data_IF_341950237972
#
_entry.id   IF_341950237972
#
_cell.length_a   1.000
_cell.length_b   1.000
_cell.length_c   1.000
_cell.angle_alpha   90.00
_cell.angle_beta   90.00
_cell.angle_gamma   90.00
#
_symmetry.space_group_name_H-M   'P 1'
#
loop_
_entity.id
_entity.type
_entity.pdbx_description
1 polymer ?
#
# COMPACT_ATOMS: atom_id res chain seq x y z
N UNK A 1 -2.33 7.86 19.60
CA UNK A 1 -1.76 8.55 18.47
C UNK A 1 -0.53 7.73 17.55
N UNK A 2 0.53 7.81 18.13
CA UNK A 2 2.25 7.36 17.87
C UNK A 2 2.18 5.90 17.35
N UNK A 3 1.46 4.78 17.54
CA UNK A 3 1.80 3.85 17.14
C UNK A 3 1.45 3.56 15.58
N UNK A 4 0.39 4.47 15.50
CA UNK A 4 -0.37 4.33 13.68
C UNK A 4 1.32 5.01 12.94
N UNK A 5 1.92 5.80 13.22
CA UNK A 5 3.22 6.87 12.83
C UNK A 5 4.10 5.41 12.46
N UNK A 6 4.37 4.59 13.55
CA UNK A 6 5.33 3.28 13.68
C UNK A 6 4.89 2.77 12.79
N UNK A 7 4.09 1.92 12.66
CA UNK A 7 3.84 1.13 11.27
C UNK A 7 3.84 1.66 10.04
N UNK A 8 3.78 3.01 9.79
CA UNK A 8 4.10 3.06 8.54
C UNK A 8 5.43 3.88 8.49
N UNK A 9 6.24 3.75 9.51
CA UNK A 9 7.54 4.30 9.19
C UNK A 9 8.51 3.11 9.12
N UNK A 10 8.18 1.95 10.02
CA UNK A 10 8.96 0.60 9.82
C UNK A 10 8.56 0.05 8.55
N UNK A 11 7.54 0.66 7.90
CA UNK A 11 6.98 -0.26 6.37
C UNK A 11 7.84 0.47 5.22
N UNK A 12 8.61 1.46 5.37
CA UNK A 12 9.47 2.80 4.58
C UNK A 12 10.13 1.73 4.92
N UNK A 13 11.11 1.59 5.93
CA UNK A 13 12.56 1.27 6.05
C UNK A 13 12.28 -0.26 5.77
N UNK A 14 11.47 -1.30 5.82
CA UNK A 14 11.78 -2.33 5.39
C UNK A 14 11.69 -2.30 3.18
N UNK A 15 10.93 -1.57 2.62
CA UNK A 15 10.96 -1.28 1.61
C UNK A 15 12.14 -0.68 1.07
N UNK A 16 13.39 0.64 1.89
CA UNK A 16 14.40 0.91 1.28
C UNK A 16 15.20 -0.67 1.33
N UNK A 17 15.46 -1.33 2.56
CA UNK A 17 16.29 -2.12 2.62
C UNK A 17 15.70 -3.30 2.03
N UNK A 18 15.03 -3.31 1.16
CA UNK A 18 14.65 -4.71 0.23
C UNK A 18 15.09 -4.47 -1.29
N UNK A 19 14.84 -2.94 -1.47
CA UNK A 19 15.68 -2.00 -2.79
C UNK A 19 17.04 -2.16 -2.49
N UNK A 20 17.38 -1.84 -1.40
CA UNK A 20 19.27 -1.82 -1.55
C UNK A 20 19.54 -3.54 -1.65
N UNK A 21 19.01 -4.09 -1.16
CA UNK A 21 18.72 -5.59 -1.22
C UNK A 21 18.66 -6.50 -2.67
N UNK A 22 17.66 -5.83 -3.44
CA UNK A 22 17.65 -5.79 -4.91
C UNK A 22 18.83 -5.19 -5.91
N UNK A 23 19.96 -4.05 -5.37
CA UNK A 23 20.62 -3.83 -6.17
C UNK A 23 21.95 -4.83 -5.84
N UNK A 24 22.09 -5.03 -4.78
CA UNK A 24 23.25 -5.44 -4.23
C UNK A 24 23.68 -7.12 -5.16
N UNK A 25 21.92 -7.28 -5.35
CA UNK A 25 21.88 -8.76 -6.05
C UNK A 25 22.16 -8.19 -7.67
N UNK A 26 21.59 -7.30 -8.12
CA UNK A 26 22.10 -6.74 -9.47
C UNK A 26 23.27 -6.67 -9.96
N UNK A 27 24.01 -5.96 -9.20
CA UNK A 27 25.25 -5.68 -8.87
C UNK A 27 26.51 -6.70 -8.65
N UNK A 28 25.42 -7.94 -8.47
CA UNK A 28 26.63 -9.00 -7.75
C UNK A 28 27.37 -8.68 -6.69
N UNK A 29 27.21 -7.93 -5.84
CA UNK A 29 27.96 -7.48 -4.79
C UNK A 29 28.37 -8.23 -3.84
N UNK A 30 29.39 -9.38 -3.28
CA UNK A 30 29.65 -9.90 -2.18
C UNK A 30 29.28 -9.29 -0.87
N UNK A 31 28.55 -9.99 0.10
CA UNK A 31 28.23 -9.52 1.26
C UNK A 31 29.77 -8.98 2.04
N UNK A 32 30.80 -9.59 1.72
CA UNK A 32 31.87 -9.49 2.37
C UNK A 32 33.05 -8.26 1.84
N UNK A 33 32.41 -7.67 0.86
CA UNK A 33 32.58 -6.39 0.56
C UNK A 33 32.24 -5.14 1.31
N UNK A 34 31.44 -5.43 2.76
CA UNK A 34 30.92 -4.21 3.66
C UNK A 34 30.65 -3.20 2.93
N UNK A 35 30.24 -2.74 1.63
CA UNK A 35 29.21 -1.82 0.62
C UNK A 35 28.59 -0.88 1.32
N UNK A 36 28.62 0.42 1.95
CA UNK A 36 27.84 1.53 2.45
C UNK A 36 26.67 1.92 1.51
N UNK A 37 25.91 1.98 1.64
CA UNK A 37 24.19 2.18 1.28
C UNK A 37 24.30 3.29 0.44
N UNK A 38 24.82 3.68 0.17
CA UNK A 38 25.24 5.52 -0.10
C UNK A 38 25.73 4.88 -1.17
N UNK A 39 27.09 4.04 -1.49
CA UNK A 39 27.99 3.68 -2.42
C UNK A 39 27.33 3.09 -3.40
N UNK A 40 26.41 1.81 -3.17
CA UNK A 40 25.03 1.30 -3.46
C UNK A 40 24.44 2.02 -4.71
N UNK A 41 23.88 2.83 -3.85
CA UNK A 41 22.57 4.28 -4.41
C UNK A 41 23.54 4.50 -5.40
N UNK A 42 24.87 5.45 -5.62
CA UNK A 42 25.71 6.24 -5.89
C UNK A 42 25.91 5.33 -7.55
N UNK A 43 26.53 4.15 -7.42
CA UNK A 43 26.89 2.94 -8.42
C UNK A 43 25.50 2.75 -9.39
N UNK A 44 24.56 2.33 -8.81
CA UNK A 44 23.29 2.31 -9.80
C UNK A 44 22.96 3.54 -10.36
N UNK A 45 23.47 4.78 -9.81
CA UNK A 45 22.78 5.95 -10.28
C UNK A 45 21.85 6.40 -10.04
N UNK A 46 21.14 6.37 -9.61
CA UNK A 46 19.07 5.93 -8.73
C UNK A 46 19.35 6.32 -7.17
N UNK A 47 17.92 6.99 -7.35
CA UNK A 47 17.47 7.30 -5.55
C UNK A 47 16.91 5.85 -5.45
N UNK A 48 15.82 6.30 -4.33
CA UNK A 48 15.00 4.85 -3.93
C UNK A 48 13.68 5.03 -4.86
N UNK A 49 13.35 4.23 -6.00
CA UNK A 49 12.36 4.58 -6.54
C UNK A 49 10.76 4.02 -6.32
N UNK A 50 10.95 3.02 -5.56
CA UNK A 50 9.77 2.49 -4.96
C UNK A 50 8.72 2.78 -4.05
N UNK A 51 9.56 3.48 -3.19
CA UNK A 51 8.81 4.52 -2.39
C UNK A 51 7.72 5.10 -3.54
N UNK A 52 8.24 6.14 -4.04
CA UNK A 52 7.68 7.15 -4.98
C UNK A 52 6.66 6.43 -5.77
N UNK A 53 7.39 5.36 -6.63
CA UNK A 53 6.29 4.42 -7.42
C UNK A 53 5.34 3.99 -6.76
N UNK A 54 5.32 3.14 -5.71
CA UNK A 54 4.19 3.30 -5.28
C UNK A 54 3.15 4.35 -4.43
N UNK A 55 3.68 5.30 -4.21
CA UNK A 55 2.86 6.21 -3.92
C UNK A 55 2.34 6.82 -5.29
N UNK A 56 2.75 7.17 -6.18
CA UNK A 56 1.83 7.56 -7.39
C UNK A 56 1.17 5.94 -7.93
N UNK A 57 1.64 5.40 -8.24
CA UNK A 57 0.75 4.10 -8.33
C UNK A 57 -0.91 4.18 -7.56
N UNK A 58 -0.93 4.14 -6.31
CA UNK A 58 -1.40 4.89 -5.27
C UNK A 58 -2.83 5.93 -5.41
N UNK A 59 -2.20 7.07 -6.09
CA UNK A 59 -2.80 8.13 -6.79
C UNK A 59 -3.43 8.13 -8.01
N UNK A 60 -2.70 7.46 -8.99
CA UNK A 60 -3.15 7.07 -10.15
C UNK A 60 -4.40 6.27 -10.14
N UNK A 61 -4.51 4.88 -9.57
CA UNK A 61 -5.48 4.50 -8.97
C UNK A 61 -6.99 4.88 -8.50
N UNK A 62 -6.12 5.76 -7.80
CA UNK A 62 -7.43 6.94 -7.17
C UNK A 62 -8.17 7.56 -8.20
N UNK A 63 -7.49 8.38 -9.15
CA UNK A 63 -7.37 9.32 -10.08
C UNK A 63 -8.91 8.50 -11.11
N UNK A 64 -8.14 7.02 -11.18
CA UNK A 64 -8.74 6.32 -12.32
C UNK A 64 -10.58 5.96 -11.74
N UNK A 65 -10.12 5.51 -10.66
CA UNK A 65 -11.30 5.43 -9.75
C UNK A 65 -12.53 6.19 -9.78
N UNK A 66 -11.93 7.93 -9.58
CA UNK A 66 -12.73 9.15 -9.36
C UNK A 66 -13.29 9.21 -10.90
N UNK A 67 -12.29 8.96 -12.00
CA UNK A 67 -12.89 9.44 -13.52
C UNK A 67 -14.02 8.67 -14.12
N UNK A 68 -13.88 7.31 -13.82
CA UNK A 68 -14.38 6.32 -14.57
C UNK A 68 -15.76 5.45 -13.95
N UNK A 69 -16.65 5.72 -15.05
CA UNK A 69 -18.14 4.86 -14.83
C UNK A 69 -17.82 3.48 -13.78
N UNK A 70 -16.83 2.54 -14.29
CA UNK A 70 -16.80 1.21 -14.20
C UNK A 70 -16.62 0.79 -12.40
N UNK A 71 -16.23 2.20 -11.61
CA UNK A 71 -16.07 1.80 -10.21
C UNK A 71 -17.00 3.39 -9.59
N UNK A 72 -18.28 3.20 -9.55
CA UNK A 72 -19.27 4.00 -9.44
C UNK A 72 -19.73 4.34 -8.19
N UNK A 73 -19.54 2.75 -7.55
CA UNK A 73 -19.69 2.45 -6.25
C UNK A 73 -18.71 2.71 -4.83
N UNK A 74 -17.40 2.51 -5.41
CA UNK A 74 -16.76 2.63 -4.61
C UNK A 74 -16.22 4.32 -4.46
N UNK A 75 -16.57 5.00 -5.96
CA UNK A 75 -16.38 6.61 -5.57
C UNK A 75 -17.70 7.12 -4.92
N UNK A 76 -18.84 6.73 -4.98
CA UNK A 76 -19.57 6.97 -3.88
C UNK A 76 -19.25 7.32 -2.76
N UNK A 77 -18.94 5.88 -2.45
CA UNK A 77 -18.19 5.64 -0.81
C UNK A 77 -17.47 6.52 -0.46
N UNK A 78 -16.68 6.33 -1.26
CA UNK A 78 -15.49 7.61 -1.23
C UNK A 78 -15.49 8.87 -1.25
N UNK A 79 -16.71 9.62 -1.51
CA UNK A 79 -17.79 10.49 -1.21
C UNK A 79 -18.76 10.70 -0.48
N UNK A 80 -19.15 9.77 -0.02
CA UNK A 80 -20.30 9.93 1.10
C UNK A 80 -21.20 9.49 1.05
N UNK A 81 -21.79 9.70 -0.50
CA UNK A 81 -23.27 9.90 -0.90
C UNK A 81 -23.93 8.71 -0.61
N UNK A 82 -22.97 7.86 -0.26
CA UNK A 82 -24.34 6.85 0.27
C UNK A 82 -25.01 7.29 1.64
N UNK A 83 -26.14 7.35 1.92
CA UNK A 83 -26.66 7.47 2.74
C UNK A 83 -26.82 6.51 2.97
N UNK A 84 -26.83 6.24 5.10
CA UNK A 84 -26.70 4.77 5.55
C UNK A 84 -28.27 4.67 5.66
N UNK A 85 -27.83 3.77 4.55
CA UNK A 85 -29.00 1.87 4.63
C UNK A 85 -28.25 1.12 5.03
N UNK A 86 -27.02 1.60 5.65
CA UNK A 86 -26.68 -0.06 5.98
C UNK A 86 -27.67 -0.32 7.15
N UNK A 87 -29.06 -1.29 6.35
CA UNK A 87 -29.65 -1.79 7.64
C UNK A 87 -28.72 -3.23 7.52
N UNK A 88 -27.74 -3.59 8.17
CA UNK A 88 -27.21 -5.30 8.54
C UNK A 88 -28.71 -5.50 8.96
N UNK A 89 -29.35 -7.02 8.71
CA UNK A 89 -30.37 -7.80 8.89
C UNK A 89 -29.45 -8.16 10.21
N UNK A 90 -30.19 -7.30 11.38
CA UNK A 90 -30.29 -8.24 12.79
C UNK A 90 -30.54 -9.88 12.08
N UNK A 91 -29.63 -10.37 12.65
CA UNK A 91 -30.23 -12.10 12.83
C UNK A 91 -31.05 -12.47 13.75
N UNK A 92 -32.63 -12.15 12.71
CA UNK A 92 -33.97 -12.12 13.29
C UNK A 92 -34.75 -12.46 12.15
N UNK A 93 -34.48 -14.32 12.16
CA UNK A 93 -35.35 -15.18 10.83
C UNK A 93 -35.02 -16.39 10.74
N UNK A 94 -34.58 -17.51 12.12
CA UNK A 94 -34.73 -18.88 11.35
C UNK A 94 -34.80 -19.80 12.68
N UNK A 95 -35.44 -19.91 13.79
CA UNK A 95 -35.97 -21.00 14.42
C UNK A 95 -37.71 -20.49 14.59
N UNK A 96 -38.52 -20.70 13.65
CA UNK A 96 -39.63 -20.91 13.77
C UNK A 96 -39.62 -22.99 13.98
N UNK A 97 -40.97 -22.45 15.43
CA UNK A 97 -41.89 -23.43 15.30
C UNK A 97 -41.49 -24.92 14.78
N UNK A 98 -41.03 -25.71 15.33
CA UNK A 98 -40.96 -27.47 15.62
C UNK A 98 -41.07 -28.16 16.92
N UNK A 99 -41.74 -27.73 18.08
CA UNK A 99 -42.48 -29.09 18.97
C UNK A 99 -42.67 -28.71 19.75
#
# INVERSE_FOLDING_TARGET
MELRLDIKKCNLKRIEAFELWLYLRVLKISWTDKITNKEVLERVGKETELITAKQTRKLEYLDHVMKGPKYEILRLIIQGKIRKQICWPKAELMVEEST
#
